data_IF_254840160718
#
_entry.id   IF_254840160718
#
_cell.length_a   1.000
_cell.length_b   1.000
_cell.length_c   1.000
_cell.angle_alpha   90.00
_cell.angle_beta   90.00
_cell.angle_gamma   90.00
#
_symmetry.space_group_name_H-M   'P 1'
#
loop_
_entity.id
_entity.type
_entity.pdbx_description
1 polymer ?
#
# COMPACT_ATOMS: atom_id res chain seq x y z
N UNK A 1 9.61 26.19 -16.39
CA UNK A 1 9.50 25.71 -15.23
C UNK A 1 10.22 24.46 -15.25
N UNK A 2 12.13 24.51 -14.93
CA UNK A 2 12.73 23.58 -14.81
C UNK A 2 12.65 22.31 -14.24
N UNK A 3 12.11 21.65 -14.56
CA UNK A 3 11.79 20.41 -13.26
C UNK A 3 13.55 20.01 -13.23
N UNK A 4 13.99 19.52 -12.19
CA UNK A 4 14.99 19.12 -11.52
C UNK A 4 15.75 18.06 -11.84
N UNK A 5 16.23 17.80 -13.46
CA UNK A 5 16.53 16.33 -13.70
C UNK A 5 17.29 15.26 -12.77
N UNK A 6 16.69 14.36 -11.83
CA UNK A 6 16.50 13.71 -11.01
C UNK A 6 16.84 12.16 -11.44
N UNK A 7 18.03 11.77 -12.77
CA UNK A 7 18.20 10.45 -12.75
C UNK A 7 18.50 9.40 -11.75
N UNK A 8 18.42 10.14 -11.04
CA UNK A 8 18.42 9.05 -8.93
C UNK A 8 19.72 7.66 -9.52
N UNK A 9 20.23 7.30 -8.82
CA UNK A 9 21.06 6.34 -8.62
C UNK A 9 20.99 4.65 -7.39
N UNK A 10 20.87 3.35 -8.26
CA UNK A 10 20.98 2.85 -7.18
C UNK A 10 20.64 2.42 -6.12
N UNK A 11 19.92 2.09 -5.25
CA UNK A 11 20.55 2.14 -3.74
C UNK A 11 19.94 3.20 -2.51
N UNK A 12 19.10 3.92 -3.78
CA UNK A 12 18.24 5.40 -2.74
C UNK A 12 17.29 4.56 -2.40
N UNK A 13 16.91 5.33 -1.01
CA UNK A 13 15.44 4.78 -0.72
C UNK A 13 14.25 5.81 -0.65
N UNK A 14 13.20 5.80 -1.02
CA UNK A 14 12.21 6.55 -1.24
C UNK A 14 10.47 5.56 -0.77
N UNK A 15 10.16 6.30 -0.21
CA UNK A 15 8.56 6.08 0.36
C UNK A 15 7.78 6.97 -0.74
N UNK A 16 6.67 5.72 -0.56
CA UNK A 16 5.46 6.53 -1.42
C UNK A 16 4.22 6.48 -0.01
N UNK A 17 3.80 7.52 0.02
CA UNK A 17 2.57 7.83 1.08
C UNK A 17 1.01 7.70 -0.07
N UNK A 18 0.44 7.61 0.30
CA UNK A 18 -1.42 7.86 0.07
C UNK A 18 -2.00 7.37 1.08
N UNK A 19 -3.51 8.47 0.49
CA UNK A 19 -4.43 8.51 1.45
C UNK A 19 -5.36 8.47 1.40
N UNK A 20 -6.44 7.91 1.06
CA UNK A 20 -8.00 7.91 0.88
C UNK A 20 -9.19 7.84 1.44
N UNK A 21 -9.75 9.00 0.89
CA UNK A 21 -11.25 8.97 2.22
C UNK A 21 -11.93 7.07 1.25
N UNK A 22 -12.65 7.00 2.63
CA UNK A 22 -13.21 4.98 1.98
C UNK A 22 -14.91 5.60 2.70
N UNK A 23 -15.58 5.43 1.67
CA UNK A 23 -17.05 5.14 2.29
C UNK A 23 -17.23 3.92 2.51
N UNK A 24 -18.15 2.88 3.22
CA UNK A 24 -18.62 1.75 3.36
C UNK A 24 -19.93 1.49 3.15
N UNK A 25 -20.43 0.82 2.39
CA UNK A 25 -22.02 1.13 1.78
C UNK A 25 -22.87 -0.50 2.90
N UNK A 26 -21.99 -1.17 2.67
CA UNK A 26 -22.47 -2.80 3.65
C UNK A 26 -21.53 -3.28 4.59
N UNK A 27 -21.47 -2.88 5.88
CA UNK A 27 -20.86 -3.78 6.71
C UNK A 27 -20.76 -5.00 6.98
N UNK A 28 -21.92 -5.55 6.69
CA UNK A 28 -21.97 -7.30 6.74
C UNK A 28 -21.02 -7.75 5.48
N UNK A 29 -20.77 -7.28 3.98
CA UNK A 29 -19.98 -7.84 2.70
C UNK A 29 -18.80 -7.51 3.36
N UNK A 30 -18.53 -6.22 3.68
CA UNK A 30 -17.06 -5.89 4.01
C UNK A 30 -16.44 -6.69 5.36
N UNK A 31 -17.17 -7.43 6.03
CA UNK A 31 -16.60 -8.27 7.21
C UNK A 31 -16.68 -9.57 7.18
N UNK A 32 -17.75 -10.26 5.97
CA UNK A 32 -17.69 -11.60 5.89
C UNK A 32 -16.38 -11.80 4.63
N UNK A 33 -15.71 -10.99 3.57
CA UNK A 33 -14.86 -10.73 2.82
C UNK A 33 -13.74 -10.57 3.78
N UNK A 34 -13.48 -9.93 4.80
CA UNK A 34 -12.27 -9.92 6.02
C UNK A 34 -12.10 -10.96 6.77
N UNK A 35 -13.38 -11.97 6.99
CA UNK A 35 -13.08 -12.96 7.63
C UNK A 35 -12.81 -14.47 7.28
N UNK A 36 -13.56 -14.44 5.61
CA UNK A 36 -13.10 -15.29 4.70
C UNK A 36 -11.60 -15.08 4.27
N UNK A 37 -11.12 -14.08 3.71
CA UNK A 37 -9.31 -13.58 3.86
C UNK A 37 -8.58 -13.85 4.76
N UNK A 38 -9.27 -13.61 6.41
CA UNK A 38 -8.33 -14.64 7.45
C UNK A 38 -8.65 -15.71 7.51
N UNK A 39 -9.55 -16.42 7.24
CA UNK A 39 -10.19 -17.53 7.24
C UNK A 39 -9.31 -18.94 6.19
N UNK A 40 -8.59 -17.88 5.12
CA UNK A 40 -8.06 -18.50 3.86
C UNK A 40 -6.70 -18.44 3.93
N UNK A 41 -6.20 -17.53 4.89
CA UNK A 41 -4.77 -17.09 4.94
C UNK A 41 -3.15 -18.31 5.41
N UNK A 42 -2.72 -18.18 5.13
CA UNK A 42 -1.25 -18.93 5.62
C UNK A 42 -0.49 -18.14 6.68
N UNK A 43 -1.38 -19.10 7.51
CA UNK A 43 -0.56 -17.94 8.83
C UNK A 43 0.80 -18.97 9.28
N UNK A 44 2.33 -17.97 9.02
CA UNK A 44 3.41 -18.50 9.04
C UNK A 44 3.51 -18.38 10.59
N UNK A 45 3.38 -19.42 11.56
CA UNK A 45 3.61 -19.30 13.35
C UNK A 45 5.52 -19.09 13.32
N UNK A 46 5.62 -17.89 13.67
CA UNK A 46 7.26 -17.83 13.87
C UNK A 46 7.27 -17.57 15.75
N UNK A 47 8.04 -19.04 16.21
CA UNK A 47 7.87 -18.89 17.65
C UNK A 47 7.29 -19.00 18.63
N UNK A 48 7.15 -19.59 20.00
CA UNK A 48 5.89 -19.41 20.80
C UNK A 48 5.95 -18.11 21.08
N UNK A 49 5.03 -17.32 20.96
CA UNK A 49 4.19 -16.12 21.10
C UNK A 49 3.67 -16.34 22.58
N UNK A 50 4.17 -15.75 23.36
CA UNK A 50 3.86 -15.36 24.71
C UNK A 50 2.49 -15.01 24.54
N UNK A 51 1.68 -16.31 24.63
CA UNK A 51 0.29 -15.88 24.74
C UNK A 51 0.07 -14.06 26.04
N UNK A 52 0.25 -13.50 25.40
CA UNK A 52 -0.48 -12.13 25.82
C UNK A 52 -1.89 -12.36 26.09
N UNK A 53 -2.35 -12.82 26.70
CA UNK A 53 -4.31 -13.06 27.19
C UNK A 53 -4.60 -11.83 26.98
N UNK A 54 -3.99 -10.61 27.20
CA UNK A 54 -4.88 -9.35 26.81
C UNK A 54 -4.94 -8.55 25.53
N UNK A 55 -3.89 -9.09 24.26
CA UNK A 55 -4.55 -8.72 23.37
C UNK A 55 -5.93 -8.68 22.62
N UNK A 56 -6.90 -8.26 22.06
CA UNK A 56 -8.09 -8.46 21.53
C UNK A 56 -7.94 -9.44 20.21
N UNK A 57 -8.88 -10.69 20.64
CA UNK A 57 -9.08 -11.94 19.08
C UNK A 57 -9.47 -11.02 17.67
N UNK A 58 -8.20 -11.13 16.62
CA UNK A 58 -8.43 -10.63 16.02
C UNK A 58 -9.48 -10.53 14.52
N UNK A 59 -9.97 -12.40 15.08
CA UNK A 59 -11.35 -12.80 14.03
C UNK A 59 -12.41 -11.90 14.96
N UNK A 60 -12.40 -11.55 16.13
CA UNK A 60 -13.57 -11.26 17.12
C UNK A 60 -13.28 -9.26 16.44
N UNK A 61 -11.97 -8.30 16.61
CA UNK A 61 -12.11 -7.55 16.17
C UNK A 61 -12.63 -7.19 14.38
N UNK A 62 -12.51 -8.21 13.81
CA UNK A 62 -12.74 -7.99 11.92
C UNK A 62 -14.44 -8.38 12.00
N UNK A 63 -14.56 -9.06 13.20
CA UNK A 63 -16.07 -9.44 13.10
C UNK A 63 -16.83 -8.26 13.92
N UNK A 64 -16.37 -7.54 14.46
CA UNK A 64 -17.06 -6.57 15.55
C UNK A 64 -16.96 -5.52 14.75
N UNK A 65 -16.30 -4.91 14.01
CA UNK A 65 -15.92 -3.39 13.72
C UNK A 65 -15.52 -3.13 12.24
N UNK A 66 -16.04 -2.08 11.36
CA UNK A 66 -15.69 -2.22 10.20
C UNK A 66 -14.12 -1.53 10.09
N UNK A 67 -13.79 -0.73 10.68
CA UNK A 67 -12.25 -0.60 10.70
C UNK A 67 -11.68 -1.67 11.03
N UNK A 68 -11.67 -2.96 11.97
CA UNK A 68 -10.92 -4.48 12.14
C UNK A 68 -11.72 -4.69 10.44
N UNK A 69 -12.22 -4.99 10.09
CA UNK A 69 -12.17 -5.58 8.83
C UNK A 69 -11.85 -4.56 7.88
N UNK A 70 -11.28 -3.17 7.62
CA UNK A 70 -10.71 -2.78 6.36
C UNK A 70 -8.86 -2.86 6.77
N UNK A 71 -9.03 -2.88 8.49
CA UNK A 71 -7.61 -3.27 8.99
C UNK A 71 -6.97 -4.36 8.17
N UNK A 72 -7.67 -5.51 8.30
CA UNK A 72 -7.38 -6.45 7.83
C UNK A 72 -7.02 -6.65 6.97
N UNK A 73 -8.12 -5.96 5.74
CA UNK A 73 -8.05 -6.02 4.00
C UNK A 73 -7.09 -5.41 3.45
N UNK A 74 -6.56 -4.43 4.44
CA UNK A 74 -5.69 -3.38 3.65
C UNK A 74 -4.55 -3.94 3.71
N UNK A 75 -3.70 -4.70 2.61
CA UNK A 75 -2.17 -4.54 2.33
C UNK A 75 -1.48 -3.64 0.90
N UNK A 76 -0.76 -2.83 2.29
CA UNK A 76 0.10 -1.65 1.69
C UNK A 76 1.01 -2.29 0.48
N UNK A 77 1.33 -3.26 0.67
CA UNK A 77 1.92 -3.97 -0.73
C UNK A 77 1.49 -4.64 -1.73
N UNK A 78 0.09 -4.97 -2.28
CA UNK A 78 -0.18 -4.72 -2.63
C UNK A 78 0.01 -4.17 -4.15
N UNK A 79 -0.03 -5.17 -4.94
CA UNK A 79 0.71 -4.98 -6.48
C UNK A 79 2.42 -4.08 -6.50
N UNK A 80 3.06 -4.69 -5.83
CA UNK A 80 4.59 -4.40 -5.62
C UNK A 80 5.05 -5.57 -5.90
N UNK A 81 4.63 -6.86 -5.83
CA UNK A 81 5.17 -8.30 -6.34
C UNK A 81 5.82 -8.38 -7.20
N UNK A 82 5.71 -8.21 -8.58
CA UNK A 82 6.31 -7.71 -9.77
C UNK A 82 7.59 -6.82 -9.85
N UNK A 83 7.86 -6.06 -9.31
CA UNK A 83 8.92 -5.31 -8.46
C UNK A 83 9.60 -5.82 -8.01
N UNK A 84 9.53 -6.21 -6.98
CA UNK A 84 9.57 -7.19 -6.02
C UNK A 84 11.13 -8.41 -6.69
N UNK A 85 10.18 -9.28 -7.62
CA UNK A 85 10.50 -10.55 -8.52
C UNK A 85 11.45 -10.10 -9.27
N UNK A 86 11.41 -8.55 -9.73
CA UNK A 86 12.46 -8.15 -10.97
C UNK A 86 13.91 -7.36 -10.26
N UNK A 87 13.72 -7.26 -9.09
CA UNK A 87 14.55 -6.54 -8.27
C UNK A 87 15.02 -5.07 -8.63
N UNK A 88 13.43 -4.44 -9.10
CA UNK A 88 13.20 -3.20 -9.02
C UNK A 88 13.40 -2.58 -8.03
N UNK A 89 13.06 -3.58 -6.84
CA UNK A 89 12.85 -2.70 -5.62
C UNK A 89 13.18 -3.67 -4.40
N UNK A 90 13.47 -3.18 -3.37
CA UNK A 90 13.55 -4.37 -2.46
C UNK A 90 12.71 -3.15 -1.33
N UNK A 91 11.54 -4.53 -0.63
CA UNK A 91 10.39 -3.59 0.23
C UNK A 91 11.41 -3.39 1.66
N UNK A 92 11.67 -2.52 2.11
CA UNK A 92 12.00 -1.89 3.97
C UNK A 92 11.13 -1.94 5.17
N UNK A 93 9.67 -1.49 4.52
CA UNK A 93 8.54 -1.00 5.31
C UNK A 93 7.70 -0.68 4.52
N UNK A 94 6.43 -1.23 5.64
CA UNK A 94 5.15 -1.17 4.94
C UNK A 94 4.45 -0.63 6.11
N UNK A 95 3.35 0.28 6.31
CA UNK A 95 2.72 0.59 7.32
C UNK A 95 1.45 0.72 6.66
N UNK A 96 0.26 0.96 7.65
CA UNK A 96 -1.10 1.68 7.38
C UNK A 96 -1.99 2.00 8.42
N UNK A 97 -3.01 2.78 8.63
CA UNK A 97 -3.28 3.50 9.35
C UNK A 97 -4.56 3.55 8.75
N UNK A 98 -5.98 2.76 9.39
CA UNK A 98 -7.43 3.20 8.95
C UNK A 98 -7.80 4.23 10.51
N UNK A 99 -8.81 5.29 10.05
CA UNK A 99 -9.33 5.65 11.51
C UNK A 99 -11.22 6.40 10.81
N UNK A 100 -11.95 5.74 11.72
CA UNK A 100 -13.37 6.45 11.43
C UNK A 100 -13.22 7.90 11.32
N UNK A 101 -13.92 8.25 10.84
CA UNK A 101 -14.48 9.75 10.56
C UNK A 101 -15.70 10.55 10.64
N UNK A 102 -16.61 9.81 10.23
CA UNK A 102 -17.95 9.77 10.23
C UNK A 102 -18.64 8.20 10.55
N UNK A 103 -19.87 8.00 10.70
CA UNK A 103 -20.59 7.09 10.21
C UNK A 103 -20.69 6.39 8.80
N UNK A 104 -19.64 5.14 8.98
CA UNK A 104 -19.19 4.43 7.72
C UNK A 104 -18.27 5.17 6.87
N UNK A 105 -17.79 6.09 7.25
CA UNK A 105 -16.74 6.82 6.83
C UNK A 105 -15.17 6.72 7.19
N UNK A 106 -14.05 6.45 6.93
CA UNK A 106 -12.78 6.34 7.09
C UNK A 106 -11.79 7.11 6.27
N UNK A 107 -10.85 7.29 6.88
CA UNK A 107 -9.96 8.01 6.28
C UNK A 107 -8.96 6.68 6.39
N UNK A 108 -8.47 6.43 5.58
CA UNK A 108 -7.00 5.58 5.33
C UNK A 108 -5.76 5.93 4.56
N UNK A 109 -4.59 5.43 4.99
CA UNK A 109 -3.56 5.92 4.78
C UNK A 109 -2.70 4.70 4.61
N UNK A 110 -1.52 4.62 3.58
CA UNK A 110 -0.54 3.62 3.46
C UNK A 110 0.61 4.20 3.37
N UNK A 111 1.68 3.36 3.68
CA UNK A 111 3.42 4.14 3.14
C UNK A 111 4.07 2.74 2.89
N UNK A 112 4.53 2.83 1.95
CA UNK A 112 5.47 1.68 1.73
C UNK A 112 6.78 2.26 1.21
N UNK A 113 8.19 1.75 2.01
CA UNK A 113 9.73 2.30 1.88
C UNK A 113 10.21 1.25 0.86
N UNK A 114 11.00 1.43 0.38
CA UNK A 114 11.62 0.94 -0.29
C UNK A 114 13.25 1.30 -0.82
N UNK A 115 13.79 0.48 -1.01
CA UNK A 115 15.37 0.93 -1.34
C UNK A 115 15.38 0.29 -2.98
N UNK A 116 15.93 1.40 -4.07
CA UNK A 116 15.23 0.88 -5.74
C UNK A 116 16.78 0.03 -6.09
N UNK A 117 16.56 -0.74 -6.72
CA UNK A 117 17.35 -1.97 -7.50
C UNK A 117 17.79 -1.27 -8.74
N UNK A 118 17.20 -2.02 -9.05
CA UNK A 118 16.70 -2.15 -10.63
C UNK A 118 16.19 -1.28 -11.43
N UNK A 119 16.91 0.00 -12.18
CA UNK A 119 16.37 1.46 -12.21
C UNK A 119 15.31 1.14 -13.57
N UNK A 120 15.96 0.31 -14.60
CA UNK A 120 15.77 0.26 -15.69
C UNK A 120 14.24 -0.68 -15.89
N UNK A 121 14.50 -1.75 -15.11
CA UNK A 121 12.57 -2.16 -14.50
C UNK A 121 12.36 -1.63 -14.00
N UNK A 122 12.49 -0.50 -13.09
CA UNK A 122 11.72 0.21 -12.54
C UNK A 122 10.60 1.23 -13.36
N UNK A 123 11.68 1.99 -14.13
CA UNK A 123 10.70 2.73 -15.40
C UNK A 123 10.12 1.64 -16.30
N UNK A 124 10.50 0.65 -16.67
CA UNK A 124 9.45 -0.50 -17.53
C UNK A 124 8.33 -0.43 -16.88
N UNK A 125 8.29 -0.80 -15.73
CA UNK A 125 6.73 -0.71 -15.18
C UNK A 125 6.17 0.46 -15.21
N UNK A 126 6.72 1.66 -14.78
CA UNK A 126 6.29 2.65 -14.50
C UNK A 126 5.33 3.39 -16.01
N UNK A 127 6.22 3.42 -17.03
CA UNK A 127 5.16 3.58 -18.32
C UNK A 127 4.85 2.46 -18.87
N UNK A 128 4.44 1.32 -18.50
CA UNK A 128 3.32 0.28 -18.69
C UNK A 128 2.25 0.86 -18.06
N UNK A 129 2.48 0.94 -16.38
CA UNK A 129 1.08 1.34 -15.69
C UNK A 129 0.58 3.10 -16.05
N UNK A 130 1.36 4.12 -16.73
CA UNK A 130 1.20 5.29 -16.97
C UNK A 130 2.12 5.66 -18.00
N UNK A 131 1.42 5.22 -19.58
CA UNK A 131 2.05 5.70 -20.54
C UNK A 131 2.27 6.71 -21.06
N UNK A 132 1.14 7.60 -20.76
CA UNK A 132 1.15 9.45 -20.80
C UNK A 132 2.17 10.15 -19.75
N UNK A 133 2.34 9.54 -18.70
CA UNK A 133 3.81 9.62 -18.15
C UNK A 133 5.44 9.50 -18.43
N UNK A 134 5.60 8.87 -19.73
CA UNK A 134 6.79 8.36 -20.39
C UNK A 134 7.96 9.44 -20.25
N UNK A 135 7.65 10.84 -20.57
CA UNK A 135 8.61 11.67 -20.55
C UNK A 135 8.79 12.16 -18.96
N UNK A 136 8.41 12.16 -18.38
CA UNK A 136 8.56 12.29 -16.59
C UNK A 136 9.20 11.67 -16.10
N UNK A 137 8.63 9.76 -16.37
CA UNK A 137 9.33 8.53 -15.88
C UNK A 137 10.83 8.34 -16.36
N UNK A 138 11.27 9.54 -17.73
CA UNK A 138 12.12 9.25 -17.76
C UNK A 138 13.53 9.80 -17.17
N UNK A 139 12.74 11.79 -16.62
CA UNK A 139 13.51 12.68 -16.43
C UNK A 139 13.62 12.21 -15.06
N UNK A 140 12.75 11.77 -14.21
CA UNK A 140 12.41 12.33 -12.87
C UNK A 140 12.06 10.77 -12.32
N UNK A 141 13.43 10.22 -11.29
CA UNK A 141 13.08 9.09 -10.68
C UNK A 141 11.59 8.96 -9.74
N UNK A 142 11.57 9.70 -8.89
CA UNK A 142 10.52 10.27 -8.29
C UNK A 142 8.95 9.80 -8.91
N UNK A 143 8.99 10.33 -9.95
CA UNK A 143 7.67 9.92 -10.73
C UNK A 143 8.07 8.85 -11.31
N UNK A 144 8.61 7.75 -12.05
CA UNK A 144 9.71 6.24 -12.30
C UNK A 144 8.62 5.51 -10.95
N UNK A 145 9.57 6.32 -9.66
CA UNK A 145 8.45 5.17 -8.59
C UNK A 145 7.21 5.61 -7.89
N UNK A 146 6.85 6.57 -8.51
CA UNK A 146 4.68 7.32 -8.10
C UNK A 146 4.28 5.77 -8.67
N UNK A 147 4.45 5.75 -10.29
CA UNK A 147 3.65 4.89 -11.39
C UNK A 147 4.62 3.61 -11.76
N UNK A 148 5.47 3.36 -11.00
CA UNK A 148 5.67 1.77 -10.67
C UNK A 148 4.89 0.84 -10.50
N UNK A 149 3.80 1.00 -9.89
CA UNK A 149 2.89 0.29 -9.40
C UNK A 149 1.52 1.47 -9.04
N UNK A 150 0.57 0.60 -9.34
CA UNK A 150 -1.09 1.21 -8.85
C UNK A 150 -1.01 1.81 -7.53
N UNK A 151 -1.07 2.91 -7.35
CA UNK A 151 -1.08 3.34 -6.06
C UNK A 151 -2.02 2.60 -5.01
N UNK A 152 -3.31 2.29 -6.12
CA UNK A 152 -4.88 2.36 -5.03
C UNK A 152 -4.94 0.97 -5.11
N UNK A 153 -3.80 0.08 -5.70
CA UNK A 153 -3.97 -1.44 -5.56
C UNK A 153 -4.62 -1.99 -4.16
N UNK A 154 -3.99 -1.63 -2.94
CA UNK A 154 -4.63 -2.05 -1.54
C UNK A 154 -6.13 -1.57 -1.55
N UNK A 155 -6.64 -0.86 -2.00
CA UNK A 155 -8.54 -0.84 -1.62
C UNK A 155 -8.93 -1.48 -2.94
N UNK A 156 -8.35 -2.01 -4.52
CA UNK A 156 -8.60 -2.83 -5.10
C UNK A 156 -9.67 -3.87 -4.78
N UNK A 157 -10.15 -4.05 -5.44
CA UNK A 157 -10.98 -5.50 -5.07
C UNK A 157 -11.87 -5.27 -3.39
N UNK A 158 -11.77 -4.49 -2.93
CA UNK A 158 -11.94 -4.39 -1.31
C UNK A 158 -13.66 -4.11 -1.64
N UNK A 159 -14.94 -5.14 -1.89
CA UNK A 159 -16.04 -5.07 -1.79
C UNK A 159 -16.80 -4.13 -0.72
N UNK A 160 -17.75 -3.35 -1.55
CA UNK A 160 -19.30 -2.64 -0.54
C UNK A 160 -18.23 -1.40 -0.12
N UNK A 161 -16.98 -0.82 -0.65
CA UNK A 161 -16.44 0.55 -0.36
C UNK A 161 -16.58 1.33 -1.58
N UNK A 162 -16.50 2.63 -1.54
CA UNK A 162 -15.93 3.35 -2.94
C UNK A 162 -15.09 4.29 -1.89
N UNK A 163 -14.02 4.82 -2.84
CA UNK A 163 -12.75 5.70 -2.27
C UNK A 163 -12.83 6.44 -3.36
N UNK A 164 -11.85 7.62 -2.66
CA UNK A 164 -11.31 9.20 -3.51
C UNK A 164 -9.80 8.95 -2.87
N UNK A 165 -9.19 9.29 -3.57
CA UNK A 165 -7.74 9.55 -3.35
C UNK A 165 -7.59 10.87 -2.71
N UNK A 166 -7.39 11.10 -1.97
CA UNK A 166 -7.15 12.52 -1.17
C UNK A 166 -5.64 13.31 -1.39
N UNK A 167 -4.69 12.48 -1.17
CA UNK A 167 -3.27 12.61 -1.26
C UNK A 167 -2.45 11.32 -1.46
N UNK A 168 -1.38 12.07 -2.49
CA UNK A 168 -0.46 10.55 -2.75
C UNK A 168 1.41 11.63 -2.94
N UNK A 169 1.67 11.20 -1.78
CA UNK A 169 3.34 11.37 -2.15
C UNK A 169 4.28 10.60 -2.35
N UNK A 170 5.76 11.25 -2.74
CA UNK A 170 6.86 10.33 -2.67
C UNK A 170 8.04 10.99 -2.35
N UNK A 171 8.48 10.80 -1.39
CA UNK A 171 9.84 11.29 -0.54
C UNK A 171 11.08 10.21 -1.12
N UNK A 172 12.58 11.52 -0.60
CA UNK A 172 13.26 10.26 -0.58
C UNK A 172 13.90 10.83 0.71
N UNK A 173 14.13 9.19 1.12
CA UNK A 173 14.35 9.03 2.42
C UNK A 173 15.54 8.98 2.79
N UNK A 174 17.12 9.90 3.79
CA UNK A 174 17.96 9.66 4.17
C UNK A 174 18.17 8.88 5.50
N UNK A 175 18.89 8.40 4.66
CA UNK A 175 20.03 6.88 5.56
C UNK A 175 19.81 7.79 7.21
N UNK A 176 18.66 7.35 8.34
CA UNK A 176 19.14 7.55 10.09
C UNK A 176 20.76 6.58 9.85
#
# INVERSE_FOLDING_TARGET
MTGLQDPGRPGQRWRRTMAAQVVVHDLAVLRDKALDDFDSGTFIEIGDIDDDDDLPDTREVIASTAEGALNWLIDPTAGLWPLMESGAVLLEAAEHTVGQVADRQFQVSWSVQVKLGDLAALRTFAVQNAPDAAGDVSESLASAWIHAAEPAAPLIGIPAITWIIANLTVERVKRR
#
